data_IF_538136407979
#
_entry.id   IF_538136407979
#
_cell.length_a   1.000
_cell.length_b   1.000
_cell.length_c   1.000
_cell.angle_alpha   90.00
_cell.angle_beta   90.00
_cell.angle_gamma   90.00
#
_symmetry.space_group_name_H-M   'P 1'
#
loop_
_entity.id
_entity.type
_entity.pdbx_description
1 polymer ?
#
# COMPACT_ATOMS: atom_id res chain seq x y z
N UNK A 1 -27.12 26.20 24.63
CA UNK A 1 -27.13 24.69 23.83
C UNK A 1 -26.73 24.15 25.05
N UNK A 2 -27.46 23.35 25.90
CA UNK A 2 -26.44 22.50 27.13
C UNK A 2 -25.48 20.95 26.68
N UNK A 3 -25.09 20.91 27.21
CA UNK A 3 -24.01 19.65 26.97
C UNK A 3 -24.55 18.40 26.37
N UNK A 4 -25.70 18.55 26.97
CA UNK A 4 -26.50 16.94 26.36
C UNK A 4 -27.04 17.39 25.72
N UNK A 5 -27.44 18.10 24.87
CA UNK A 5 -28.35 18.41 23.71
C UNK A 5 -26.96 18.52 22.60
N UNK A 6 -25.70 18.91 22.94
CA UNK A 6 -24.60 18.58 21.61
C UNK A 6 -24.11 17.35 21.84
N UNK A 7 -24.46 16.77 22.97
CA UNK A 7 -23.82 14.93 22.59
C UNK A 7 -24.92 14.33 22.14
N UNK A 8 -26.63 14.36 21.77
CA UNK A 8 -27.21 13.98 21.50
C UNK A 8 -27.50 14.56 19.66
N UNK A 9 -26.90 15.90 19.42
CA UNK A 9 -26.71 16.07 18.23
C UNK A 9 -25.25 15.48 17.33
N UNK A 10 -23.97 14.96 17.91
CA UNK A 10 -23.13 14.32 17.96
C UNK A 10 -23.46 13.06 17.19
N UNK A 11 -24.43 12.16 18.10
CA UNK A 11 -25.09 10.99 18.16
C UNK A 11 -25.57 10.88 17.07
N UNK A 12 -26.50 12.02 16.91
CA UNK A 12 -27.12 11.75 15.41
C UNK A 12 -26.67 11.89 14.50
N UNK A 13 -25.78 13.00 14.46
CA UNK A 13 -25.30 12.89 13.13
C UNK A 13 -24.20 11.94 12.88
N UNK A 14 -23.62 11.29 13.69
CA UNK A 14 -22.32 9.99 13.53
C UNK A 14 -23.00 8.92 12.94
N UNK A 15 -24.68 8.44 13.61
CA UNK A 15 -25.35 8.05 12.90
C UNK A 15 -25.91 8.14 11.99
N UNK A 16 -25.82 9.28 11.18
CA UNK A 16 -26.88 9.76 9.83
C UNK A 16 -25.77 10.29 8.87
N UNK A 17 -24.51 10.00 9.30
CA UNK A 17 -23.03 10.15 8.76
C UNK A 17 -22.91 8.98 8.15
N UNK A 18 -22.82 7.99 8.95
CA UNK A 18 -22.50 6.62 8.97
C UNK A 18 -21.18 6.63 8.40
N UNK A 19 -20.43 6.75 9.30
CA UNK A 19 -18.74 6.84 9.44
C UNK A 19 -18.62 5.05 8.96
N UNK A 20 -18.83 4.48 8.31
CA UNK A 20 -18.28 3.34 8.00
C UNK A 20 -16.54 3.11 7.66
N UNK A 21 -16.39 2.96 8.62
CA UNK A 21 -14.92 2.75 8.75
C UNK A 21 -14.32 0.61 8.12
N UNK A 22 -13.71 1.01 6.92
CA UNK A 22 -13.76 -0.53 6.16
C UNK A 22 -12.54 -1.30 6.99
N UNK A 23 -12.69 -2.06 7.93
CA UNK A 23 -11.60 -3.44 8.22
C UNK A 23 -10.61 -4.21 6.97
N UNK A 24 -9.23 -3.48 6.77
CA UNK A 24 -8.97 -4.39 5.89
C UNK A 24 -7.46 -4.81 6.63
N UNK A 25 -7.59 -6.48 5.64
CA UNK A 25 -5.94 -7.05 6.45
C UNK A 25 -5.17 -7.34 5.04
N UNK A 26 -3.97 -7.51 5.18
CA UNK A 26 -2.90 -7.94 4.57
C UNK A 26 -1.98 -8.77 4.41
N UNK A 27 -2.00 -9.76 4.16
CA UNK A 27 -1.16 -11.17 4.57
C UNK A 27 -0.26 -11.49 3.19
N UNK A 28 0.90 -11.78 3.73
CA UNK A 28 1.75 -12.63 2.60
C UNK A 28 1.99 -13.55 3.09
N UNK A 29 3.04 -14.91 2.31
CA UNK A 29 3.27 -15.87 2.94
C UNK A 29 3.94 -16.93 1.75
N UNK A 30 5.50 -16.97 1.92
CA UNK A 30 6.42 -18.26 1.29
C UNK A 30 5.16 -18.98 0.66
N UNK A 31 4.82 -19.79 1.61
CA UNK A 31 4.03 -21.08 1.37
C UNK A 31 4.87 -22.59 1.78
N UNK A 32 4.58 -23.35 1.01
CA UNK A 32 5.24 -24.53 1.05
C UNK A 32 6.50 -25.10 0.86
N UNK A 33 6.81 -24.42 -0.36
CA UNK A 33 7.64 -24.59 -1.74
C UNK A 33 8.76 -23.98 -1.70
N UNK A 34 8.75 -22.88 -1.57
CA UNK A 34 9.51 -21.63 -2.05
C UNK A 34 10.20 -21.56 -0.65
N UNK A 35 11.98 -21.06 -0.73
CA UNK A 35 12.61 -20.99 -0.16
C UNK A 35 12.34 -19.02 0.11
N UNK A 36 12.23 -18.32 -0.43
CA UNK A 36 12.10 -16.76 -0.52
C UNK A 36 10.44 -16.24 -0.87
N UNK A 37 10.09 -15.68 -0.01
CA UNK A 37 8.85 -14.29 -0.24
C UNK A 37 9.42 -13.35 -1.44
N UNK A 38 8.67 -13.62 -2.98
CA UNK A 38 8.96 -12.39 -3.53
C UNK A 38 7.88 -11.81 -3.94
N UNK A 39 6.71 -11.87 -2.63
CA UNK A 39 5.74 -10.83 -2.97
C UNK A 39 5.54 -9.54 -1.95
N UNK A 40 5.08 -8.61 -2.29
CA UNK A 40 4.83 -7.92 -1.06
C UNK A 40 3.28 -6.81 -1.26
N UNK A 41 3.13 -6.06 -0.36
CA UNK A 41 1.62 -5.12 -0.32
C UNK A 41 2.25 -3.72 0.34
N UNK A 42 1.13 -3.14 0.15
CA UNK A 42 0.69 -1.86 1.03
C UNK A 42 -0.60 -1.63 1.32
N UNK A 43 -0.47 -1.61 2.45
CA UNK A 43 -1.75 -0.80 3.13
C UNK A 43 -1.31 -0.23 4.39
N UNK A 44 -1.88 0.61 4.00
CA UNK A 44 -1.80 2.59 4.93
C UNK A 44 -0.46 2.64 5.20
N UNK A 45 0.45 2.92 4.75
CA UNK A 45 1.83 2.98 4.42
C UNK A 45 2.57 1.82 4.75
N UNK A 46 1.79 0.38 5.56
CA UNK A 46 2.57 -0.21 6.06
C UNK A 46 2.92 -1.25 4.64
N UNK A 47 4.45 -2.02 4.13
CA UNK A 47 4.78 -2.82 3.47
C UNK A 47 5.70 -3.95 4.49
N UNK A 48 6.07 -5.17 3.62
CA UNK A 48 6.63 -6.21 4.17
C UNK A 48 8.55 -5.44 3.77
N UNK A 49 8.62 -5.16 4.73
CA UNK A 49 9.69 -4.15 5.14
C UNK A 49 11.50 -5.62 5.18
N UNK A 50 10.77 -6.92 5.70
CA UNK A 50 11.90 -7.96 5.79
C UNK A 50 11.52 -9.19 5.20
N UNK A 51 12.64 -9.44 5.23
CA UNK A 51 12.36 -11.24 3.86
C UNK A 51 12.16 -11.99 4.87
N UNK A 52 11.33 -11.66 5.65
CA UNK A 52 10.31 -12.98 6.43
C UNK A 52 10.01 -13.38 5.54
N UNK A 53 9.83 -14.93 5.83
CA UNK A 53 8.71 -16.09 5.14
C UNK A 53 6.98 -15.46 5.08
N UNK A 54 6.88 -14.47 6.26
CA UNK A 54 5.29 -14.32 6.28
C UNK A 54 5.17 -12.47 6.96
N UNK A 55 4.46 -12.07 6.38
CA UNK A 55 4.43 -11.23 6.92
C UNK A 55 2.53 -10.58 6.62
N UNK A 56 2.19 -9.53 7.77
CA UNK A 56 1.04 -9.21 7.86
C UNK A 56 0.72 -7.83 8.39
N UNK A 57 -0.17 -6.76 7.55
CA UNK A 57 -0.77 -5.65 8.63
C UNK A 57 -2.51 -5.61 8.77
N UNK A 58 -2.37 -4.87 9.16
CA UNK A 58 -4.28 -4.58 10.05
C UNK A 58 -4.20 -3.23 9.54
N UNK A 59 -5.37 -2.73 9.22
CA UNK A 59 -5.75 -1.02 9.29
C UNK A 59 -7.47 -1.14 9.07
N UNK A 60 -7.80 0.15 9.81
CA UNK A 60 -8.92 0.75 9.41
C UNK A 60 -8.66 2.14 8.63
N UNK A 61 -9.66 1.71 7.37
CA UNK A 61 -9.70 2.91 6.60
C UNK A 61 -10.76 3.70 6.53
N UNK A 62 -10.61 4.89 6.65
CA UNK A 62 -11.79 6.06 6.74
C UNK A 62 -12.38 6.14 5.59
N UNK A 63 -13.44 6.26 5.04
CA UNK A 63 -14.39 6.96 4.05
C UNK A 63 -14.43 8.12 3.56
N UNK A 64 -13.11 8.89 4.88
CA UNK A 64 -13.57 10.41 4.22
C UNK A 64 -11.79 10.69 3.76
N UNK A 65 -10.83 9.70 3.39
CA UNK A 65 -9.47 9.36 3.49
C UNK A 65 -9.31 8.94 2.00
N UNK A 66 -8.45 9.36 1.12
CA UNK A 66 -7.53 8.43 0.12
C UNK A 66 -7.12 7.32 0.82
N UNK A 67 -6.83 6.18 0.24
CA UNK A 67 -5.59 5.49 0.07
C UNK A 67 -5.67 4.10 -0.17
N UNK A 68 -3.91 4.08 -0.78
CA UNK A 68 -3.34 3.08 -1.25
C UNK A 68 -3.43 1.79 -0.68
N UNK A 69 -3.82 1.21 -1.61
CA UNK A 69 -3.10 -0.64 -1.47
C UNK A 69 -3.07 -0.87 -2.55
N UNK A 70 -2.15 -2.06 -2.36
CA UNK A 70 -1.09 -2.80 -3.39
C UNK A 70 -0.73 -3.82 -3.07
N UNK A 71 -0.40 -4.42 -4.17
CA UNK A 71 0.30 -6.10 -4.34
C UNK A 71 0.84 -5.81 -5.27
N UNK A 72 1.90 -6.44 -4.98
CA UNK A 72 3.31 -6.50 -5.83
C UNK A 72 4.00 -7.81 -5.51
N UNK A 73 3.89 -8.73 -7.14
CA UNK A 73 3.92 -10.09 -7.29
C UNK A 73 5.92 -9.95 -7.87
N UNK A 74 6.62 -10.33 -7.18
CA UNK A 74 7.78 -10.14 -7.43
C UNK A 74 8.41 -11.22 -8.82
N UNK A 75 9.08 -10.95 -9.64
CA UNK A 75 9.73 -12.34 -10.80
C UNK A 75 11.28 -12.13 -10.79
N UNK A 76 11.54 -13.29 -9.34
CA UNK A 76 12.63 -12.83 -9.93
C UNK A 76 13.78 -13.89 -11.06
N UNK A 77 13.06 -15.29 -10.58
CA UNK A 77 13.74 -16.95 -11.07
C UNK A 77 14.40 -17.23 -10.67
N UNK A 78 16.23 -16.20 -10.27
CA UNK A 78 17.02 -16.91 -9.41
C UNK A 78 17.21 -16.02 -8.38
N UNK A 79 16.80 -14.51 -8.73
CA UNK A 79 16.73 -14.04 -7.44
C UNK A 79 16.44 -12.54 -7.79
N UNK A 80 16.18 -11.94 -6.74
CA UNK A 80 15.53 -10.25 -7.07
C UNK A 80 14.58 -10.12 -7.19
N UNK A 81 13.54 -10.67 -7.20
CA UNK A 81 11.93 -10.51 -6.98
C UNK A 81 11.39 -9.66 -6.05
N UNK A 82 12.01 -10.48 -4.52
CA UNK A 82 11.52 -9.68 -3.58
C UNK A 82 12.42 -8.32 -3.64
N UNK A 83 13.48 -7.77 -4.30
CA UNK A 83 13.76 -6.66 -4.27
C UNK A 83 12.91 -5.66 -5.19
N UNK A 84 12.85 -6.29 -6.13
CA UNK A 84 11.76 -5.65 -7.17
C UNK A 84 10.41 -5.01 -6.92
N UNK A 85 9.66 -6.22 -6.08
CA UNK A 85 8.37 -6.18 -5.03
C UNK A 85 8.52 -4.67 -3.84
N UNK A 86 9.20 -5.03 -3.18
CA UNK A 86 9.70 -3.85 -2.29
C UNK A 86 10.09 -2.55 -2.95
N UNK A 87 11.19 -2.47 -3.77
CA UNK A 87 11.22 -1.09 -3.97
C UNK A 87 10.51 -0.43 -5.20
N UNK A 88 9.54 -1.50 -5.58
CA UNK A 88 8.05 -0.60 -6.30
C UNK A 88 7.41 -0.60 -4.88
N UNK A 89 6.85 -1.12 -4.13
CA UNK A 89 6.11 -0.89 -2.74
C UNK A 89 6.55 0.54 -1.87
N UNK A 90 7.67 1.07 -1.86
CA UNK A 90 8.56 1.75 -1.41
C UNK A 90 7.93 3.18 -2.06
N UNK A 91 8.23 2.80 -3.69
CA UNK A 91 7.72 4.07 -4.02
C UNK A 91 6.14 4.50 -4.17
N UNK A 92 5.50 3.54 -4.18
CA UNK A 92 4.33 3.65 -4.01
C UNK A 92 3.37 4.21 -2.93
N UNK A 93 4.60 3.56 -1.38
CA UNK A 93 4.41 4.23 0.34
C UNK A 93 4.45 5.74 0.16
N UNK A 94 5.40 6.03 -0.49
CA UNK A 94 6.05 7.58 -1.09
C UNK A 94 5.15 8.41 -1.21
N UNK A 95 4.47 7.95 -2.97
CA UNK A 95 3.40 8.65 -3.81
C UNK A 95 2.18 8.35 -2.67
N UNK A 96 1.61 7.69 -1.95
CA UNK A 96 0.32 7.68 -1.02
C UNK A 96 0.96 8.84 0.31
N UNK A 97 1.39 8.68 0.88
CA UNK A 97 1.96 9.92 1.84
C UNK A 97 1.52 11.31 0.66
N UNK A 98 1.51 11.51 -0.35
CA UNK A 98 1.28 12.49 -1.37
C UNK A 98 -0.16 13.41 -0.92
N UNK A 99 -1.22 12.03 -1.04
CA UNK A 99 -2.30 12.62 -1.05
C UNK A 99 -3.51 12.55 -0.34
N UNK A 100 -3.18 13.14 0.88
CA UNK A 100 -4.03 14.11 1.62
C UNK A 100 -4.65 15.14 0.93
N UNK A 101 -5.57 15.62 0.84
CA UNK A 101 -5.74 17.27 0.06
C UNK A 101 -5.95 16.67 -1.13
N UNK A 102 -5.90 16.20 -1.67
CA UNK A 102 -5.51 16.29 -3.39
C UNK A 102 -6.89 16.11 -3.83
N UNK A 103 -6.70 16.22 -5.44
CA UNK A 103 -8.27 16.25 -5.88
C UNK A 103 -8.38 14.96 -6.75
N UNK A 104 -9.10 13.92 -6.93
CA UNK A 104 -9.08 12.69 -7.85
C UNK A 104 -7.80 12.73 -9.55
N UNK A 105 -7.88 13.96 -9.92
CA UNK A 105 -6.85 14.20 -10.96
C UNK A 105 -5.27 13.74 -9.83
N UNK A 106 -5.23 14.85 -9.54
CA UNK A 106 -3.88 14.92 -8.93
C UNK A 106 -3.42 13.71 -8.38
N UNK A 107 -4.97 12.72 -7.87
CA UNK A 107 -3.73 11.33 -7.45
C UNK A 107 -3.61 10.45 -8.26
N UNK A 108 -4.40 10.30 -9.63
CA UNK A 108 -4.18 9.65 -10.91
C UNK A 108 -2.77 9.87 -11.35
N UNK A 109 -2.18 11.27 -11.39
CA UNK A 109 -1.03 11.59 -11.72
C UNK A 109 0.17 11.52 -11.29
N UNK A 110 -0.15 11.53 -9.67
CA UNK A 110 0.91 11.05 -8.89
C UNK A 110 0.95 9.43 -8.97
N UNK A 111 0.06 8.69 -8.95
CA UNK A 111 0.12 7.47 -9.01
C UNK A 111 0.42 7.14 -10.38
N UNK A 112 0.55 7.50 -11.71
CA UNK A 112 0.88 7.83 -13.13
C UNK A 112 2.89 7.60 -12.41
N UNK A 113 2.68 9.06 -11.81
CA UNK A 113 4.43 9.01 -11.67
C UNK A 113 4.87 7.76 -10.75
N UNK A 114 4.53 6.74 -10.23
CA UNK A 114 4.68 6.72 -9.25
C UNK A 114 4.82 4.84 -10.32
N UNK A 115 4.32 4.97 -11.45
CA UNK A 115 4.64 4.10 -12.06
C UNK A 115 5.87 4.03 -13.00
N UNK A 116 6.14 5.20 -13.41
CA UNK A 116 7.14 5.92 -13.78
C UNK A 116 8.17 5.99 -12.89
N UNK A 117 8.42 6.32 -12.02
CA UNK A 117 9.52 6.24 -11.09
C UNK A 117 10.06 4.72 -10.28
N UNK A 118 8.99 3.77 -10.41
CA UNK A 118 9.00 2.46 -10.20
C UNK A 118 10.11 1.69 -11.09
N UNK A 119 8.98 1.85 -12.14
CA UNK A 119 10.07 0.72 -13.73
C UNK A 119 11.15 1.51 -14.08
N UNK A 120 11.66 2.93 -13.91
CA UNK A 120 13.08 3.31 -13.81
C UNK A 120 13.97 2.83 -12.59
N UNK A 121 13.57 2.74 -11.67
CA UNK A 121 14.30 2.23 -10.86
C UNK A 121 14.57 0.65 -10.83
N UNK A 122 13.54 0.06 -11.57
CA UNK A 122 13.47 -1.54 -11.53
C UNK A 122 14.57 -2.33 -12.63
N UNK A 123 14.59 -1.09 -14.04
CA UNK A 123 15.03 -1.21 -15.18
C UNK A 123 16.51 -0.80 -14.81
N UNK A 124 16.92 0.58 -14.03
CA UNK A 124 18.35 0.71 -13.67
C UNK A 124 18.95 -0.73 -12.97
N UNK A 125 18.18 -1.16 -11.86
CA UNK A 125 18.97 -2.36 -11.21
C UNK A 125 18.95 -3.71 -12.07
N UNK A 126 17.64 -3.98 -13.00
CA UNK A 126 18.20 -4.89 -13.73
C UNK A 126 19.65 -4.37 -14.92
N UNK A 127 19.58 -3.70 -15.00
CA UNK A 127 20.84 -3.45 -16.05
C UNK A 127 22.02 -3.29 -15.23
N UNK A 128 22.16 -3.60 -14.15
CA UNK A 128 22.97 -4.00 -12.92
C UNK A 128 23.38 -5.32 -12.51
N UNK A 129 21.79 -6.27 -13.14
CA UNK A 129 22.08 -7.48 -13.21
C UNK A 129 21.88 -7.77 -11.46
N UNK A 130 21.05 -6.72 -10.39
CA UNK A 130 20.70 -6.62 -9.42
C UNK A 130 19.10 -7.26 -8.95
N UNK A 131 18.71 -7.11 -9.98
CA UNK A 131 16.96 -7.47 -9.73
C UNK A 131 16.22 -8.15 -10.58
N UNK A 132 15.17 -8.96 -10.68
CA UNK A 132 13.85 -9.51 -11.42
C UNK A 132 13.15 -8.64 -11.76
N UNK A 133 12.24 -8.56 -11.72
CA UNK A 133 10.87 -7.88 -12.22
C UNK A 133 9.47 -7.58 -11.27
N UNK A 134 9.03 -6.89 -11.43
CA UNK A 134 7.69 -6.91 -10.59
C UNK A 134 5.97 -6.79 -11.23
N UNK A 135 5.27 -7.29 -10.89
CA UNK A 135 4.04 -6.66 -10.95
C UNK A 135 3.44 -5.63 -10.32
N UNK A 136 2.77 -4.91 -10.47
CA UNK A 136 1.75 -3.47 -9.54
C UNK A 136 -0.10 -3.37 -9.86
#
# INVERSE_FOLDING_TARGET
MNEKSRGFFETIKEALTGSSSCNTAALSDVGCVRDNNEDNFLLRGSINDSSSSHAHANADLSPDEWHCLGLFDGMGGIAGGEIASKETAQVFRASADQFPGKSPSEIQELTRQAFSKANEQINAARSANKVGGTTA
#
